data_IF_717815062287
#
_entry.id   IF_717815062287
#
_cell.length_a   1.000
_cell.length_b   1.000
_cell.length_c   1.000
_cell.angle_alpha   90.00
_cell.angle_beta   90.00
_cell.angle_gamma   90.00
#
_symmetry.space_group_name_H-M   'P 1'
#
loop_
_entity.id
_entity.type
_entity.pdbx_description
1 polymer ?
#
# COMPACT_ATOMS: atom_id res chain seq x y z
N UNK A 1 -6.39 -7.69 -28.93
CA UNK A 1 -5.77 -7.48 -28.15
C UNK A 1 -5.45 -7.55 -26.73
N UNK A 2 -6.55 -6.21 -26.28
CA UNK A 2 -6.76 -5.92 -24.79
C UNK A 2 -7.18 -7.19 -23.94
N UNK A 3 -8.39 -8.35 -25.01
CA UNK A 3 -9.18 -9.09 -24.10
C UNK A 3 -8.38 -9.90 -24.00
N UNK A 4 -7.84 -9.99 -24.98
CA UNK A 4 -6.36 -11.44 -24.41
C UNK A 4 -5.33 -11.16 -23.57
N UNK A 5 -4.75 -9.68 -23.54
CA UNK A 5 -3.99 -9.31 -21.93
C UNK A 5 -4.72 -10.24 -20.76
N UNK A 6 -6.37 -9.37 -20.50
CA UNK A 6 -6.93 -9.70 -19.26
C UNK A 6 -6.90 -10.92 -18.82
N UNK A 7 -7.33 -12.18 -19.99
CA UNK A 7 -7.37 -13.31 -19.93
C UNK A 7 -5.88 -14.13 -19.56
N UNK A 8 -4.51 -13.52 -20.40
CA UNK A 8 -3.51 -14.19 -19.81
C UNK A 8 -2.97 -13.27 -18.61
N UNK A 9 -3.39 -12.32 -18.09
CA UNK A 9 -3.05 -11.58 -16.91
C UNK A 9 -3.63 -12.55 -15.60
N UNK A 10 -5.51 -12.85 -16.07
CA UNK A 10 -5.88 -13.49 -14.79
C UNK A 10 -5.41 -15.09 -14.63
N UNK A 11 -5.05 -15.83 -15.60
CA UNK A 11 -4.38 -16.89 -16.28
C UNK A 11 -3.36 -16.81 -15.12
N UNK A 12 -2.42 -16.11 -15.23
CA UNK A 12 -0.88 -16.11 -14.33
C UNK A 12 -0.94 -15.56 -13.23
N UNK A 13 -2.03 -14.43 -12.86
CA UNK A 13 -2.31 -14.45 -11.33
C UNK A 13 -2.62 -15.35 -10.10
N UNK A 14 -3.48 -16.31 -10.59
CA UNK A 14 -4.25 -17.50 -9.97
C UNK A 14 -3.14 -18.14 -9.42
N UNK A 15 -1.36 -18.10 -9.63
CA UNK A 15 -0.18 -18.42 -8.88
C UNK A 15 -0.21 -17.55 -7.85
N UNK A 16 -0.69 -17.06 -7.47
CA UNK A 16 -0.23 -16.05 -6.66
C UNK A 16 -1.14 -15.36 -5.51
N UNK A 17 -2.60 -15.38 -6.35
CA UNK A 17 -3.92 -15.10 -4.93
C UNK A 17 -4.14 -16.30 -4.56
N UNK A 18 -4.28 -16.13 -3.25
CA UNK A 18 -4.98 -17.75 -2.52
C UNK A 18 -6.15 -17.79 -2.21
N UNK A 19 -6.92 -16.86 -2.90
CA UNK A 19 -8.03 -17.14 -2.89
C UNK A 19 -8.91 -17.75 -4.64
N UNK A 20 -10.36 -18.61 -4.78
CA UNK A 20 -10.75 -18.87 -5.75
C UNK A 20 -10.96 -17.28 -6.39
N UNK A 21 -10.49 -17.45 -8.06
CA UNK A 21 -10.75 -16.53 -8.90
C UNK A 21 -11.80 -16.00 -9.23
N UNK A 22 -12.89 -16.44 -8.63
CA UNK A 22 -14.30 -16.46 -8.98
C UNK A 22 -14.54 -15.42 -7.78
N UNK A 23 -14.24 -15.07 -6.58
CA UNK A 23 -14.26 -14.66 -5.84
C UNK A 23 -13.25 -13.45 -5.06
N UNK A 24 -12.81 -12.70 -6.71
CA UNK A 24 -11.52 -11.81 -6.78
C UNK A 24 -12.10 -11.12 -8.17
N UNK A 25 -12.16 -9.62 -8.12
CA UNK A 25 -12.07 -8.37 -9.04
C UNK A 25 -10.89 -8.68 -9.38
N UNK A 26 -10.20 -8.58 -10.60
CA UNK A 26 -9.24 -8.49 -11.20
C UNK A 26 -8.85 -7.37 -12.65
N UNK A 27 -7.88 -6.00 -11.67
CA UNK A 27 -7.40 -4.91 -12.80
C UNK A 27 -5.84 -5.24 -13.17
N UNK A 28 -5.60 -4.91 -14.00
CA UNK A 28 -3.89 -4.70 -14.18
C UNK A 28 -3.42 -3.18 -14.80
N UNK A 29 -2.10 -2.63 -14.79
CA UNK A 29 -1.67 -1.87 -15.30
C UNK A 29 -0.25 -2.41 -16.10
N UNK A 30 -0.06 -1.97 -17.49
CA UNK A 30 1.12 -2.33 -18.09
C UNK A 30 2.34 -1.18 -17.27
N UNK A 31 3.50 -1.98 -16.50
CA UNK A 31 4.41 -0.73 -16.46
C UNK A 31 5.34 -0.47 -17.27
N UNK A 32 5.74 0.71 -17.09
CA UNK A 32 7.10 1.50 -18.37
C UNK A 32 8.13 0.50 -18.28
N UNK A 33 8.72 -0.07 -19.62
CA UNK A 33 9.70 -0.75 -19.95
C UNK A 33 10.75 0.02 -19.61
N UNK A 34 11.24 -0.47 -18.46
CA UNK A 34 12.98 0.13 -18.10
C UNK A 34 13.86 0.79 -19.57
N UNK A 35 14.22 1.15 -19.66
CA UNK A 35 15.27 1.90 -20.46
C UNK A 35 16.58 0.63 -20.08
N UNK A 36 17.15 -0.03 -21.45
CA UNK A 36 18.67 -0.66 -20.81
C UNK A 36 19.25 0.15 -20.40
N UNK A 37 19.97 0.20 -19.08
CA UNK A 37 21.22 0.91 -18.88
C UNK A 37 22.29 0.93 -19.67
N UNK A 38 23.05 1.90 -20.08
CA UNK A 38 24.13 2.19 -21.23
C UNK A 38 24.90 0.92 -20.79
N UNK A 39 25.20 0.47 -19.85
CA UNK A 39 26.07 -0.90 -19.46
C UNK A 39 25.37 -2.22 -20.24
N UNK A 40 23.81 -2.11 -20.35
CA UNK A 40 23.06 -3.28 -20.89
C UNK A 40 22.92 -3.39 -22.42
N UNK A 41 23.41 -1.83 -22.95
CA UNK A 41 23.42 -1.72 -24.19
C UNK A 41 24.62 -2.09 -24.78
N UNK A 42 25.87 -1.84 -24.51
CA UNK A 42 26.76 -2.29 -25.05
C UNK A 42 27.34 -3.45 -24.99
N UNK A 43 26.54 -4.32 -23.89
CA UNK A 43 27.13 -5.93 -23.89
C UNK A 43 26.27 -6.92 -25.35
N UNK A 44 27.86 -7.11 -26.19
CA UNK A 44 27.17 -7.91 -27.14
C UNK A 44 26.42 -9.43 -26.83
N UNK A 45 26.80 -9.96 -25.70
CA UNK A 45 25.74 -11.28 -25.51
C UNK A 45 24.86 -10.84 -24.74
N UNK A 46 24.05 -9.44 -24.60
CA UNK A 46 22.55 -9.34 -24.00
C UNK A 46 21.38 -9.76 -24.94
N UNK A 47 21.05 -11.31 -24.91
CA UNK A 47 20.46 -11.67 -26.01
C UNK A 47 18.89 -10.73 -26.03
N UNK A 48 18.33 -9.90 -26.35
CA UNK A 48 17.37 -9.28 -26.56
C UNK A 48 16.27 -10.73 -26.12
N UNK A 49 16.17 -10.81 -24.61
CA UNK A 49 15.05 -11.18 -24.07
C UNK A 49 13.57 -11.08 -24.55
N UNK A 50 13.25 -11.87 -24.87
CA UNK A 50 11.63 -11.33 -25.61
C UNK A 50 10.99 -9.98 -24.79
N UNK A 51 10.88 -9.31 -25.15
CA UNK A 51 10.21 -8.05 -24.13
C UNK A 51 8.93 -8.92 -23.61
N UNK A 52 9.34 -9.25 -22.57
CA UNK A 52 8.36 -9.53 -21.45
C UNK A 52 7.44 -8.41 -21.11
N UNK A 53 6.27 -7.54 -20.60
CA UNK A 53 5.83 -6.66 -20.30
C UNK A 53 5.23 -7.19 -19.04
N UNK A 54 6.34 -6.13 -18.10
CA UNK A 54 6.17 -5.95 -16.92
C UNK A 54 4.54 -5.60 -16.34
N UNK A 55 3.83 -6.17 -14.86
CA UNK A 55 2.50 -5.49 -15.29
C UNK A 55 1.94 -5.63 -13.77
N UNK A 56 1.74 -4.23 -12.97
CA UNK A 56 1.02 -4.48 -11.75
C UNK A 56 -0.73 -5.23 -11.84
N UNK A 57 -0.54 -6.09 -11.01
CA UNK A 57 -1.97 -7.10 -10.94
C UNK A 57 -2.19 -6.66 -9.27
N UNK A 58 -3.83 -5.95 -9.58
CA UNK A 58 -4.74 -5.50 -8.62
C UNK A 58 -5.63 -7.21 -8.25
N UNK A 59 -6.00 -7.10 -7.49
CA UNK A 59 -6.66 -8.43 -6.96
C UNK A 59 -7.55 -7.94 -5.72
N UNK A 60 -8.99 -7.80 -5.88
CA UNK A 60 -10.22 -7.23 -4.76
C UNK A 60 -11.02 -8.11 -4.47
N UNK A 61 -10.97 -8.68 -2.94
CA UNK A 61 -12.50 -9.41 -3.30
C UNK A 61 -13.75 -9.44 -2.91
N UNK A 62 -14.41 -9.65 -3.82
CA UNK A 62 -15.24 -9.11 -4.48
C UNK A 62 -16.57 -8.78 -3.17
N UNK A 63 -16.27 -9.56 -1.60
CA UNK A 63 -17.14 -9.38 -0.76
C UNK A 63 -16.91 -8.21 0.08
N UNK A 64 -15.58 -6.83 -0.54
CA UNK A 64 -15.02 -5.75 -0.18
C UNK A 64 -15.96 -4.76 -0.57
N UNK A 65 -15.78 -5.26 -2.09
CA UNK A 65 -16.66 -4.58 -2.97
C UNK A 65 -17.76 -4.18 -2.61
N UNK A 66 -18.54 -5.11 -2.30
CA UNK A 66 -20.06 -5.19 -2.29
C UNK A 66 -20.30 -5.03 -0.66
N UNK A 67 -19.64 -4.71 0.26
CA UNK A 67 -19.53 -4.19 1.40
C UNK A 67 -19.77 -2.34 1.15
N UNK A 68 -18.37 -1.68 0.17
CA UNK A 68 -18.39 -0.62 -0.43
C UNK A 68 -19.59 -0.11 -0.56
N UNK A 69 -19.78 -0.54 -1.71
CA UNK A 69 -20.97 -0.52 -2.67
C UNK A 69 -22.78 -0.81 -1.45
N UNK A 70 -22.75 -1.09 -1.14
CA UNK A 70 -23.59 -1.04 0.04
C UNK A 70 -23.39 -0.62 1.24
N UNK A 71 -22.55 0.54 1.82
CA UNK A 71 -22.64 1.88 1.97
C UNK A 71 -22.84 2.92 0.91
N UNK A 72 -21.90 3.25 0.09
CA UNK A 72 -22.33 4.39 -0.89
C UNK A 72 -24.05 4.38 -1.03
N UNK A 73 -24.42 3.19 -1.54
CA UNK A 73 -25.94 2.90 -1.95
C UNK A 73 -26.63 3.38 -0.81
N UNK A 74 -26.28 3.51 0.77
CA UNK A 74 -27.22 3.61 1.87
C UNK A 74 -26.56 5.36 1.88
N UNK A 75 -25.49 5.62 1.35
CA UNK A 75 -25.45 7.13 1.85
C UNK A 75 -26.48 8.18 0.31
N UNK A 76 -26.51 7.38 -0.02
CA UNK A 76 -27.69 8.43 -1.52
C UNK A 76 -26.44 8.87 -2.32
N UNK A 77 -24.86 8.26 -2.58
CA UNK A 77 -23.95 8.48 -3.17
C UNK A 77 -24.04 7.47 -4.65
N UNK A 78 -23.44 7.96 -5.50
CA UNK A 78 -23.01 7.37 -6.68
C UNK A 78 -21.44 7.27 -6.55
N UNK A 79 -20.71 5.75 -6.62
CA UNK A 79 -19.68 5.74 -6.68
C UNK A 79 -19.35 5.33 -8.64
N UNK A 80 -18.30 6.27 -9.20
CA UNK A 80 -18.09 6.23 -10.34
C UNK A 80 -16.51 4.86 -10.49
N UNK A 81 -15.82 4.99 -9.77
CA UNK A 81 -14.84 3.99 -9.37
C UNK A 81 -14.50 3.68 -8.13
N UNK A 82 -13.84 2.84 -7.89
CA UNK A 82 -13.26 2.39 -6.72
C UNK A 82 -12.01 2.17 -6.92
N UNK A 83 -10.60 2.36 -6.04
CA UNK A 83 -9.41 2.92 -6.09
C UNK A 83 -8.88 2.08 -4.36
N UNK A 84 -7.91 1.84 -4.81
CA UNK A 84 -6.62 0.92 -3.72
C UNK A 84 -5.88 2.43 -3.32
N UNK A 85 -6.45 2.58 -1.35
CA UNK A 85 -5.69 3.90 -1.22
C UNK A 85 -4.73 3.96 -1.23
N UNK A 86 -3.14 3.23 -1.62
CA UNK A 86 -2.12 3.41 -2.03
C UNK A 86 -1.78 4.44 -3.06
N UNK A 87 -2.90 4.00 -3.94
CA UNK A 87 -2.97 4.77 -5.65
C UNK A 87 -3.07 5.97 -5.24
N UNK A 88 -4.27 6.64 -4.36
CA UNK A 88 -4.51 7.85 -4.33
C UNK A 88 -3.33 8.75 -3.33
N UNK A 89 -2.60 7.77 -2.10
CA UNK A 89 -2.08 8.51 -1.53
C UNK A 89 -0.68 8.83 -2.27
N UNK A 90 -0.76 7.87 -3.37
CA UNK A 90 0.81 8.46 -4.06
C UNK A 90 0.43 9.85 -4.99
N UNK A 91 -0.76 9.64 -5.38
CA UNK A 91 -1.00 10.93 -6.18
C UNK A 91 -1.04 12.34 -5.77
N UNK A 92 -1.31 11.67 -4.37
CA UNK A 92 -1.77 13.19 -3.36
C UNK A 92 -0.42 13.70 -3.13
N UNK A 93 0.72 13.14 -2.90
CA UNK A 93 2.01 13.16 -2.26
C UNK A 93 3.12 13.37 -3.39
N UNK A 94 3.03 13.07 -4.39
CA UNK A 94 4.09 13.47 -5.40
C UNK A 94 3.14 13.51 -7.29
N UNK A 95 3.77 14.63 -7.32
CA UNK A 95 3.51 15.46 -8.96
C UNK A 95 4.11 14.99 -9.65
N UNK A 96 5.15 15.16 -9.81
CA UNK A 96 6.31 14.78 -10.59
C UNK A 96 8.02 13.88 -10.10
N UNK A 97 7.54 13.16 -9.33
CA UNK A 97 9.10 12.75 -8.69
C UNK A 97 9.70 11.77 -9.88
N UNK A 98 10.73 11.58 -10.08
CA UNK A 98 11.56 10.91 -11.05
C UNK A 98 12.47 10.13 -10.05
N UNK A 99 12.63 10.41 -8.51
CA UNK A 99 13.43 9.79 -7.79
C UNK A 99 12.74 8.55 -7.13
N UNK A 100 13.94 7.71 -6.84
CA UNK A 100 13.14 6.63 -5.71
C UNK A 100 12.54 7.32 -4.38
N UNK A 101 11.58 6.84 -4.31
CA UNK A 101 10.85 7.87 -2.66
C UNK A 101 9.93 6.49 -1.71
N UNK A 102 10.38 6.57 -0.98
CA UNK A 102 9.44 5.82 0.36
C UNK A 102 8.33 6.14 0.70
N UNK A 103 7.34 6.17 0.80
CA UNK A 103 5.77 6.76 1.76
C UNK A 103 5.35 5.77 2.35
N UNK A 104 5.65 6.40 3.47
CA UNK A 104 5.20 5.51 5.20
C UNK A 104 3.71 6.27 5.36
N UNK A 105 2.79 5.10 5.37
CA UNK A 105 1.43 5.80 5.71
C UNK A 105 1.54 4.82 7.29
N UNK A 106 1.76 5.38 8.55
CA UNK A 106 1.45 5.14 10.05
C UNK A 106 0.00 5.43 10.35
N UNK A 107 -0.70 4.32 10.18
CA UNK A 107 -2.31 4.47 10.67
C UNK A 107 -2.02 3.84 12.06
N UNK A 108 -3.48 3.70 12.54
CA UNK A 108 -3.93 3.45 13.60
C UNK A 108 -3.77 1.98 13.97
N UNK A 109 -3.71 1.24 12.72
CA UNK A 109 -3.80 -0.49 13.34
C UNK A 109 -2.61 -0.88 12.28
N UNK A 110 -2.07 -0.02 11.09
CA UNK A 110 -0.71 -0.71 9.89
C UNK A 110 -0.44 0.61 9.91
N UNK A 111 0.81 -0.01 9.86
CA UNK A 111 1.77 0.75 8.93
C UNK A 111 2.03 0.54 7.74
N UNK A 112 1.77 1.01 6.45
CA UNK A 112 2.22 0.77 5.39
C UNK A 112 3.40 1.42 4.88
N UNK A 113 4.18 0.64 3.87
CA UNK A 113 5.64 1.06 3.32
C UNK A 113 5.08 0.98 1.58
N UNK A 114 5.62 1.92 0.48
CA UNK A 114 5.16 1.97 -0.53
C UNK A 114 6.82 2.59 -1.07
N UNK A 115 7.78 1.78 -1.86
CA UNK A 115 8.65 1.92 -2.35
C UNK A 115 8.17 2.59 -3.85
N UNK A 116 8.29 3.48 -4.13
CA UNK A 116 7.59 4.37 -5.71
C UNK A 116 8.64 5.20 -6.34
N UNK A 117 8.90 5.00 -7.29
CA UNK A 117 9.76 4.90 -8.51
C UNK A 117 8.90 5.44 -9.56
N UNK A 118 9.19 7.07 -10.44
CA UNK A 118 8.36 7.56 -11.49
C UNK A 118 6.81 7.71 -11.34
N UNK A 119 6.78 7.74 -10.33
CA UNK A 119 4.65 8.09 -9.83
C UNK A 119 4.32 6.85 -9.73
N UNK A 120 5.24 5.07 -9.57
CA UNK A 120 4.57 3.87 -9.69
C UNK A 120 5.09 3.30 -8.18
N UNK A 121 4.19 2.04 -7.49
CA UNK A 121 4.78 1.58 -6.94
C UNK A 121 5.50 0.17 -7.58
N UNK A 122 6.58 0.27 -6.88
CA UNK A 122 7.57 -0.72 -7.13
C UNK A 122 6.95 -1.90 -6.46
N UNK A 123 7.19 -1.48 -4.84
CA UNK A 123 6.80 -2.87 -3.87
C UNK A 123 6.12 -1.89 -2.93
N UNK A 124 5.28 -3.20 -2.23
CA UNK A 124 4.05 -2.58 -0.90
C UNK A 124 4.28 -3.57 0.14
N UNK A 125 4.63 -3.10 1.31
CA UNK A 125 4.68 -3.72 2.55
C UNK A 125 3.38 -3.24 3.81
N UNK A 126 3.07 -4.42 4.23
CA UNK A 126 1.76 -3.75 5.51
C UNK A 126 2.61 -4.37 6.79
N UNK A 127 2.82 -3.41 8.06
CA UNK A 127 3.19 -3.84 8.91
C UNK A 127 1.82 -3.51 9.99
N UNK A 128 1.70 -4.55 10.63
CA UNK A 128 0.11 -5.10 11.49
C UNK A 128 0.68 -4.09 13.20
N UNK A 129 1.20 -3.26 13.16
CA UNK A 129 1.51 -2.26 13.98
C UNK A 129 1.23 -1.03 13.42
N UNK A 130 0.68 0.10 14.44
CA UNK A 130 0.06 1.32 14.12
C UNK A 130 0.54 1.63 15.42
N UNK A 131 -0.57 3.67 15.32
CA UNK A 131 -0.50 3.77 16.64
C UNK A 131 -1.43 3.86 17.74
N UNK A 132 -2.14 2.70 17.55
CA UNK A 132 -2.95 2.01 18.39
C UNK A 132 -1.99 0.36 19.81
N UNK A 133 -0.49 0.40 18.60
CA UNK A 133 0.05 -0.88 19.51
C UNK A 133 0.51 -0.04 20.51
N UNK A 134 0.86 1.65 20.40
CA UNK A 134 1.83 2.49 20.79
C UNK A 134 0.69 2.66 22.02
N UNK A 135 -0.57 2.95 21.83
CA UNK A 135 -1.07 3.25 22.61
C UNK A 135 -1.48 2.17 23.88
N UNK A 136 -1.60 0.70 23.47
CA UNK A 136 -1.79 -0.32 24.37
C UNK A 136 -0.34 -0.13 25.18
N UNK A 137 0.78 0.05 24.35
CA UNK A 137 1.84 -0.37 25.14
C UNK A 137 2.00 0.52 26.32
N UNK A 138 1.65 2.00 26.58
CA UNK A 138 1.46 3.22 27.14
C UNK A 138 0.61 2.72 28.32
N UNK A 139 -0.64 2.11 28.07
CA UNK A 139 -1.59 1.56 28.54
C UNK A 139 -1.20 0.57 29.67
N UNK A 140 -0.76 -0.49 29.14
CA UNK A 140 0.04 -1.41 29.76
C UNK A 140 1.26 -1.55 31.54
N UNK A 141 1.76 -0.15 30.15
CA UNK A 141 3.35 -0.11 31.06
C UNK A 141 2.91 1.28 32.30
N UNK A 142 1.91 1.62 32.22
CA UNK A 142 1.14 2.85 33.30
C UNK A 142 0.19 2.35 33.90
N UNK A 143 -0.35 0.92 33.86
CA UNK A 143 -1.71 0.28 33.96
C UNK A 143 -3.06 1.34 34.04
N UNK A 144 -2.98 2.26 33.22
CA UNK A 144 -3.81 2.81 32.67
C UNK A 144 -5.26 3.00 31.53
N UNK A 145 -6.26 3.16 31.98
CA UNK A 145 -7.09 2.73 30.50
C UNK A 145 -6.33 3.18 28.94
N UNK A 146 -6.61 2.70 28.41
CA UNK A 146 -6.75 2.88 26.81
C UNK A 146 -7.09 4.32 26.04
N UNK A 147 -7.99 4.93 26.84
CA UNK A 147 -8.27 6.17 26.66
C UNK A 147 -7.57 7.56 27.39
N UNK A 148 -6.75 7.25 28.29
CA UNK A 148 -5.96 7.76 29.03
C UNK A 148 -4.54 7.58 28.56
N UNK A 149 -4.24 6.89 27.88
CA UNK A 149 -3.09 6.33 27.43
C UNK A 149 -2.75 7.10 25.70
N UNK A 150 -3.99 7.28 25.22
CA UNK A 150 -4.36 7.79 23.80
C UNK A 150 -4.52 9.46 24.32
N UNK A 151 -4.98 10.01 24.83
CA UNK A 151 -4.53 11.37 25.90
C UNK A 151 -3.00 11.54 26.01
N UNK A 152 -2.63 11.07 26.42
CA UNK A 152 -1.10 11.31 27.04
C UNK A 152 -0.09 10.51 25.50
N UNK A 153 -0.55 10.27 25.00
CA UNK A 153 0.32 10.18 22.99
C UNK A 153 -0.08 11.35 22.62
N UNK A 154 -0.98 11.79 22.77
CA UNK A 154 -1.34 13.28 21.83
C UNK A 154 -0.75 14.01 22.25
N UNK A 155 -0.79 14.27 23.69
CA UNK A 155 0.00 15.62 24.80
C UNK A 155 1.89 15.39 24.63
N UNK A 156 2.41 14.47 24.44
CA UNK A 156 3.76 14.44 25.01
C UNK A 156 4.24 14.20 23.32
N UNK A 157 3.39 13.39 23.10
CA UNK A 157 4.05 12.60 21.67
C UNK A 157 5.87 11.91 21.95
N UNK A 158 6.72 11.73 20.87
CA UNK A 158 8.05 11.70 21.15
C UNK A 158 8.76 12.44 21.49
N UNK A 159 8.47 13.54 22.60
CA UNK A 159 8.84 14.82 22.28
C UNK A 159 9.83 14.30 23.60
N UNK A 160 11.37 14.59 23.58
CA UNK A 160 12.60 14.28 24.58
C UNK A 160 12.69 15.29 25.84
N UNK A 161 11.49 15.81 25.95
CA UNK A 161 11.52 16.61 26.99
C UNK A 161 10.88 16.11 28.24
N UNK A 162 10.08 15.17 28.34
CA UNK A 162 9.39 14.49 29.27
C UNK A 162 10.71 14.43 30.58
N UNK A 163 10.25 15.66 31.92
CA UNK A 163 11.04 15.35 32.93
C UNK A 163 10.47 14.24 33.27
N UNK A 164 9.68 13.44 33.13
CA UNK A 164 8.95 12.31 33.84
C UNK A 164 9.64 11.29 33.68
N UNK A 165 10.92 10.58 34.64
CA UNK A 165 11.31 9.16 34.11
C UNK A 165 10.61 8.13 33.86
N UNK A 166 9.27 8.08 33.98
CA UNK A 166 8.51 7.08 33.99
C UNK A 166 8.24 7.08 32.26
N UNK A 167 8.40 8.24 31.83
CA UNK A 167 7.90 8.34 30.33
C UNK A 167 9.17 8.46 29.18
N UNK A 168 10.11 8.31 29.96
CA UNK A 168 11.88 8.17 29.35
C UNK A 168 11.83 6.69 29.15
N UNK A 169 11.14 5.50 29.40
CA UNK A 169 11.66 4.19 29.59
C UNK A 169 10.33 3.41 28.42
N UNK A 170 9.58 4.29 27.79
CA UNK A 170 8.59 4.03 26.70
C UNK A 170 8.88 4.26 25.47
#
# INVERSE_FOLDING_TARGET
AEKDMLSVVSTEARKYIPVPITEVSIDYFPLPKKEPSYEESNNPNTQTTSAKTEVLVIALQNDALKKYNTVVASSALVASFFEIEIFSAVRANFEHELSLVLLMDFGASYTKLSLVEFGMIKSYHTINRGGSDITDSIAKSLSISFTQAEEMKKEFGILDNSKDPNLASI
#
